data_IF_393651380162
#
_entry.id   IF_393651380162
#
_cell.length_a   1.000
_cell.length_b   1.000
_cell.length_c   1.000
_cell.angle_alpha   90.00
_cell.angle_beta   90.00
_cell.angle_gamma   90.00
#
_symmetry.space_group_name_H-M   'P 1'
#
loop_
_entity.id
_entity.type
_entity.pdbx_description
1 polymer ?
#
# COMPACT_ATOMS: atom_id res chain seq x y z
N UNK A 1 -2.91 -35.64 -15.97
CA UNK A 1 -3.14 -36.98 -16.67
C UNK A 1 -3.96 -38.25 -15.78
N UNK A 2 -5.34 -38.69 -15.82
CA UNK A 2 -6.03 -40.10 -16.11
C UNK A 2 -7.11 -39.77 -17.22
N UNK A 3 -6.80 -40.32 -17.85
CA UNK A 3 -8.18 -40.78 -19.02
C UNK A 3 -8.76 -41.95 -18.61
N UNK A 4 -10.10 -42.16 -18.31
CA UNK A 4 -10.88 -42.95 -18.22
C UNK A 4 -12.24 -43.06 -19.21
N UNK A 5 -12.04 -44.19 -20.26
CA UNK A 5 -13.14 -44.61 -21.42
C UNK A 5 -14.08 -45.66 -20.74
N UNK A 6 -14.86 -45.59 -21.18
CA UNK A 6 -16.45 -46.62 -20.47
C UNK A 6 -17.64 -46.72 -21.23
N UNK A 7 -17.42 -47.11 -22.51
CA UNK A 7 -18.37 -47.68 -23.53
C UNK A 7 -19.59 -47.94 -22.79
N UNK A 8 -20.58 -47.57 -23.12
CA UNK A 8 -21.75 -48.15 -24.09
C UNK A 8 -22.82 -49.29 -23.54
N UNK A 9 -24.31 -48.87 -23.46
CA UNK A 9 -25.55 -49.59 -24.14
C UNK A 9 -26.71 -49.51 -23.74
N UNK A 10 -27.63 -49.11 -25.01
CA UNK A 10 -28.79 -48.98 -24.38
C UNK A 10 -30.07 -49.43 -24.28
N UNK A 11 -31.20 -49.02 -23.55
CA UNK A 11 -32.17 -49.45 -23.73
C UNK A 11 -33.50 -48.31 -24.07
N UNK A 12 -34.39 -48.46 -25.03
CA UNK A 12 -35.43 -47.42 -25.28
C UNK A 12 -36.80 -47.98 -24.42
N UNK A 13 -37.45 -47.32 -23.67
CA UNK A 13 -38.76 -47.19 -24.14
C UNK A 13 -39.34 -45.70 -23.31
N UNK A 14 -40.70 -45.60 -24.21
CA UNK A 14 -41.65 -44.73 -24.29
C UNK A 14 -42.32 -44.15 -22.97
N UNK A 15 -42.02 -42.89 -23.36
CA UNK A 15 -43.64 -42.26 -22.79
C UNK A 15 -44.56 -42.09 -21.70
N UNK A 16 -44.10 -40.85 -21.25
CA UNK A 16 -45.18 -40.01 -20.52
C UNK A 16 -45.25 -38.56 -20.63
N UNK A 17 -45.91 -37.93 -21.22
CA UNK A 17 -45.98 -36.36 -20.94
C UNK A 17 -46.48 -35.93 -19.71
N UNK A 18 -45.76 -34.67 -18.94
CA UNK A 18 -45.96 -33.68 -18.14
C UNK A 18 -44.99 -32.60 -18.12
N UNK A 19 -45.93 -31.88 -19.08
CA UNK A 19 -45.17 -30.33 -19.00
C UNK A 19 -45.42 -29.94 -17.84
N UNK A 20 -44.66 -29.43 -16.74
CA UNK A 20 -44.34 -28.60 -16.14
C UNK A 20 -43.26 -27.73 -16.20
N UNK A 21 -43.20 -26.63 -16.79
CA UNK A 21 -42.41 -25.54 -17.06
C UNK A 21 -42.10 -25.04 -15.63
N UNK A 22 -41.11 -25.16 -14.82
CA UNK A 22 -40.87 -24.45 -14.06
C UNK A 22 -40.04 -23.33 -14.33
N UNK A 23 -40.65 -22.06 -14.77
CA UNK A 23 -40.09 -20.54 -14.76
C UNK A 23 -39.08 -20.55 -13.96
N UNK A 24 -37.72 -21.47 -13.98
CA UNK A 24 -36.37 -20.87 -13.10
C UNK A 24 -36.46 -19.51 -12.83
N UNK A 25 -37.32 -18.83 -12.49
CA UNK A 25 -36.87 -17.25 -12.03
C UNK A 25 -35.66 -16.88 -12.21
N UNK A 26 -34.77 -16.75 -12.89
CA UNK A 26 -32.73 -15.92 -12.32
C UNK A 26 -33.40 -14.64 -11.99
N UNK A 27 -33.37 -14.37 -10.92
CA UNK A 27 -33.21 -13.38 -10.15
C UNK A 27 -32.13 -13.27 -10.40
N UNK A 28 -31.58 -12.23 -10.99
CA UNK A 28 -30.38 -11.40 -11.40
C UNK A 28 -30.50 -10.24 -10.19
N UNK A 29 -30.04 -10.88 -8.99
CA UNK A 29 -29.83 -9.79 -7.99
C UNK A 29 -28.48 -8.58 -8.92
N UNK A 30 -29.50 -7.63 -8.44
CA UNK A 30 -28.56 -6.23 -8.57
C UNK A 30 -26.81 -6.32 -7.83
N UNK A 31 -27.12 -7.73 -7.03
CA UNK A 31 -25.82 -7.48 -5.79
C UNK A 31 -24.58 -8.26 -6.70
N UNK A 32 -23.91 -7.60 -6.83
CA UNK A 32 -22.72 -7.87 -7.88
C UNK A 32 -21.43 -9.03 -7.26
N UNK A 33 -21.74 -9.27 -5.47
CA UNK A 33 -21.01 -9.99 -4.55
C UNK A 33 -21.79 -11.13 -4.89
N UNK A 34 -23.16 -11.58 -5.33
CA UNK A 34 -23.86 -12.96 -4.64
C UNK A 34 -23.46 -14.40 -5.27
N UNK A 35 -22.41 -14.15 -6.60
CA UNK A 35 -21.67 -14.93 -6.79
C UNK A 35 -20.78 -15.37 -5.96
N UNK A 36 -20.15 -14.86 -4.84
CA UNK A 36 -18.94 -15.07 -3.87
C UNK A 36 -19.50 -15.07 -2.82
N UNK A 37 -20.70 -14.81 -2.14
CA UNK A 37 -21.08 -14.87 -0.86
C UNK A 37 -20.86 -16.36 -0.45
N UNK A 38 -20.20 -16.36 0.69
CA UNK A 38 -20.21 -17.84 1.28
C UNK A 38 -18.63 -18.00 1.40
N UNK A 39 -17.76 -17.88 0.16
CA UNK A 39 -15.97 -17.74 0.02
C UNK A 39 -15.65 -16.73 1.44
N UNK A 40 -14.01 -16.91 1.22
CA UNK A 40 -13.69 -16.83 2.39
C UNK A 40 -12.39 -16.57 1.87
N UNK A 41 -11.66 -15.58 2.23
CA UNK A 41 -10.53 -14.72 1.46
C UNK A 41 -9.83 -14.84 2.87
N UNK A 42 -8.25 -14.58 2.53
CA UNK A 42 -6.93 -14.09 3.40
C UNK A 42 -6.21 -12.83 3.16
N UNK A 43 -6.19 -12.17 4.29
CA UNK A 43 -5.70 -11.08 4.57
C UNK A 43 -4.65 -10.77 5.37
N UNK A 44 -3.05 -10.74 4.81
CA UNK A 44 -2.59 -9.82 5.64
C UNK A 44 -2.10 -8.75 6.12
N UNK A 45 -2.59 -8.06 7.11
CA UNK A 45 -1.66 -6.92 6.97
C UNK A 45 -0.86 -6.10 8.05
N UNK A 46 -0.42 -5.42 7.94
CA UNK A 46 0.78 -4.85 9.14
C UNK A 46 0.26 -3.87 9.73
N UNK A 47 0.58 -4.43 11.15
CA UNK A 47 -0.02 -3.96 12.41
C UNK A 47 1.27 -2.53 12.57
N UNK A 48 0.72 -1.12 12.64
CA UNK A 48 1.84 -0.23 12.79
C UNK A 48 1.43 0.75 13.93
N UNK A 49 1.74 1.59 14.67
CA UNK A 49 1.54 2.35 15.58
C UNK A 49 0.48 3.08 15.88
N UNK A 50 -0.75 2.65 14.67
CA UNK A 50 -2.29 2.96 14.84
C UNK A 50 -3.04 2.22 15.59
N UNK A 51 -2.64 0.89 15.69
CA UNK A 51 -2.93 -0.62 15.86
C UNK A 51 -3.58 -1.52 14.71
N UNK A 52 -4.33 -2.70 15.38
CA UNK A 52 -5.01 -3.25 13.71
C UNK A 52 -6.33 -3.40 13.94
N UNK A 53 -6.42 -2.67 15.13
CA UNK A 53 -8.14 -2.27 15.21
C UNK A 53 -9.20 -1.58 13.84
N UNK A 54 -8.51 -0.79 12.64
CA UNK A 54 -9.30 -0.76 11.88
C UNK A 54 -9.03 -1.28 10.67
N UNK A 55 -8.28 -2.57 10.76
CA UNK A 55 -8.34 -3.68 10.15
C UNK A 55 -9.23 -4.83 10.32
N UNK A 56 -9.54 -4.98 11.02
CA UNK A 56 -10.87 -5.71 11.46
C UNK A 56 -11.98 -4.97 11.25
N UNK A 57 -12.24 -3.89 11.64
CA UNK A 57 -13.53 -2.54 11.05
C UNK A 57 -13.84 -2.58 9.32
N UNK A 58 -12.48 -2.99 8.97
CA UNK A 58 -12.57 -2.83 7.59
C UNK A 58 -13.30 -4.40 6.90
N UNK A 59 -12.62 -5.22 7.37
CA UNK A 59 -12.95 -6.85 7.03
C UNK A 59 -14.29 -6.90 7.64
N UNK A 60 -14.81 -6.51 8.92
CA UNK A 60 -16.18 -6.69 9.23
C UNK A 60 -17.15 -5.97 8.35
N UNK A 61 -16.65 -4.99 7.87
CA UNK A 61 -17.84 -4.49 7.43
C UNK A 61 -17.82 -4.88 5.84
N UNK A 62 -16.35 -5.54 5.37
CA UNK A 62 -16.33 -5.25 3.74
C UNK A 62 -17.03 -7.06 3.88
N UNK A 63 -17.12 -7.86 5.08
CA UNK A 63 -17.95 -9.18 5.05
C UNK A 63 -19.56 -8.94 5.41
N UNK A 64 -19.92 -7.76 6.01
CA UNK A 64 -20.73 -7.77 6.11
C UNK A 64 -21.67 -7.03 4.86
N UNK A 65 -21.01 -6.52 3.71
CA UNK A 65 -21.56 -5.88 2.90
C UNK A 65 -21.89 -7.06 1.69
N UNK A 66 -20.39 -7.32 1.34
CA UNK A 66 -20.60 -8.83 0.61
C UNK A 66 -21.01 -10.22 1.08
N UNK A 67 -20.85 -10.62 2.02
CA UNK A 67 -20.67 -12.04 2.29
C UNK A 67 -19.54 -12.87 1.99
N UNK A 68 -18.72 -12.35 1.70
CA UNK A 68 -17.25 -12.81 1.53
C UNK A 68 -16.53 -12.86 3.00
N UNK A 69 -16.36 -14.25 3.24
CA UNK A 69 -15.47 -14.07 4.86
C UNK A 69 -14.17 -13.49 4.44
N UNK A 70 -13.25 -13.40 5.47
CA UNK A 70 -12.19 -12.56 5.41
C UNK A 70 -11.40 -13.37 6.42
N UNK A 71 -10.26 -14.10 6.65
CA UNK A 71 -9.60 -14.83 7.93
C UNK A 71 -8.21 -13.32 7.78
N UNK A 72 -8.54 -12.61 7.97
CA UNK A 72 -7.53 -11.60 9.26
C UNK A 72 -6.16 -11.96 9.82
N UNK A 73 -5.28 -11.64 9.42
CA UNK A 73 -3.93 -11.93 10.20
C UNK A 73 -3.34 -10.44 10.28
N UNK A 74 -2.74 -10.19 11.44
CA UNK A 74 -2.02 -8.39 11.51
C UNK A 74 -0.73 -9.16 12.40
N UNK A 75 0.44 -8.78 12.10
CA UNK A 75 1.43 -8.62 13.03
C UNK A 75 2.41 -7.16 12.91
N UNK A 76 2.99 -6.64 13.74
CA UNK A 76 3.98 -5.51 13.60
C UNK A 76 4.78 -6.25 12.84
N UNK A 77 5.60 -7.66 12.72
CA UNK A 77 6.67 -8.53 11.76
C UNK A 77 6.22 -8.90 11.34
N UNK A 78 4.79 -8.58 10.22
CA UNK A 78 4.19 -9.33 9.20
C UNK A 78 4.71 -10.65 8.50
N UNK A 79 5.87 -9.95 8.09
CA UNK A 79 7.09 -10.81 7.18
C UNK A 79 7.27 -12.07 7.81
N UNK A 80 7.60 -12.13 9.56
CA UNK A 80 8.36 -13.69 9.98
C UNK A 80 6.66 -14.57 10.55
N UNK A 81 5.78 -13.36 10.51
CA UNK A 81 4.61 -14.41 10.67
C UNK A 81 3.78 -15.33 9.40
N UNK A 82 3.82 -14.27 8.27
CA UNK A 82 3.66 -15.17 6.73
C UNK A 82 4.74 -15.81 5.84
N UNK A 83 5.79 -15.31 5.91
CA UNK A 83 7.02 -16.08 4.98
C UNK A 83 7.17 -17.59 5.50
N UNK A 84 7.00 -18.17 5.90
CA UNK A 84 7.10 -19.31 6.50
C UNK A 84 5.96 -20.59 5.64
N UNK A 85 4.99 -19.77 5.74
CA UNK A 85 3.69 -20.39 4.87
C UNK A 85 4.25 -20.16 3.14
N UNK A 86 4.44 -18.94 3.29
CA UNK A 86 4.82 -18.34 2.03
C UNK A 86 5.68 -19.23 1.38
N UNK A 87 6.88 -19.38 1.93
CA UNK A 87 7.89 -20.81 1.38
C UNK A 87 7.24 -21.83 1.32
N UNK A 88 6.36 -22.41 1.57
CA UNK A 88 5.87 -23.56 1.50
C UNK A 88 4.31 -23.61 0.44
N UNK A 89 4.41 -22.30 -0.25
CA UNK A 89 3.83 -22.17 -1.80
C UNK A 89 2.22 -21.38 -1.12
N UNK A 90 2.09 -21.09 0.14
CA UNK A 90 0.81 -20.83 0.98
C UNK A 90 0.87 -19.29 1.32
N UNK A 91 0.44 -18.59 0.09
CA UNK A 91 -0.03 -17.01 0.14
C UNK A 91 -0.86 -16.58 0.48
N UNK A 92 -0.90 -15.51 1.15
CA UNK A 92 -2.60 -15.18 1.52
C UNK A 92 -3.25 -14.14 0.24
N UNK A 93 -4.22 -14.47 -0.32
CA UNK A 93 -5.17 -13.66 -1.03
C UNK A 93 -4.64 -12.08 -1.44
N UNK A 94 -4.74 -11.72 -0.35
CA UNK A 94 -3.84 -10.02 -0.12
C UNK A 94 -3.15 -9.28 0.60
N UNK A 95 -2.03 -8.60 0.66
CA UNK A 95 -1.07 -8.57 1.53
C UNK A 95 -0.83 -6.94 1.23
N UNK A 96 -1.05 -6.21 2.66
CA UNK A 96 -0.94 -5.16 2.86
C UNK A 96 0.76 -5.04 3.83
N UNK A 97 1.40 -4.32 3.10
CA UNK A 97 2.69 -4.24 3.38
C UNK A 97 3.37 -2.29 3.36
N UNK A 98 4.10 -1.85 3.94
CA UNK A 98 4.93 -0.94 3.16
C UNK A 98 6.13 -1.35 2.34
N UNK A 99 6.68 -0.27 1.58
CA UNK A 99 7.73 -0.81 0.67
C UNK A 99 9.10 -0.05 1.47
N UNK A 100 9.88 -0.72 1.34
CA UNK A 100 12.03 0.15 2.09
C UNK A 100 11.77 -0.83 3.52
N UNK A 101 10.86 -1.87 4.13
CA UNK A 101 11.03 -2.75 5.12
C UNK A 101 12.51 -3.16 5.35
N UNK A 102 12.95 -3.77 6.23
CA UNK A 102 14.20 -4.33 6.45
C UNK A 102 13.79 -5.41 5.87
N UNK A 103 12.98 -6.46 6.33
CA UNK A 103 12.52 -7.74 5.81
C UNK A 103 12.60 -7.80 3.60
N UNK A 104 12.37 -6.63 3.09
CA UNK A 104 12.28 -6.19 2.09
C UNK A 104 11.55 -7.16 1.02
N UNK A 105 10.41 -7.75 1.56
CA UNK A 105 9.13 -8.71 1.56
C UNK A 105 8.53 -7.99 -0.27
N UNK A 106 8.24 -6.78 -0.12
CA UNK A 106 7.58 -6.66 -1.25
C UNK A 106 8.69 -6.46 -2.33
N UNK A 107 9.80 -6.00 -2.70
CA UNK A 107 10.80 -5.65 -2.73
C UNK A 107 11.33 -7.06 -3.89
N UNK A 108 11.33 -8.35 -2.58
CA UNK A 108 11.48 -9.28 -3.06
C UNK A 108 10.29 -10.08 -4.24
N UNK A 109 8.80 -10.11 -4.13
CA UNK A 109 8.13 -10.04 -4.98
C UNK A 109 8.06 -9.19 -6.20
N UNK A 110 8.41 -8.31 -6.27
CA UNK A 110 8.59 -7.25 -7.52
C UNK A 110 9.84 -8.15 -7.97
N UNK A 111 10.72 -8.47 -7.50
CA UNK A 111 12.27 -9.05 -8.27
C UNK A 111 11.70 -10.38 -8.87
N UNK A 112 10.89 -11.18 -8.01
CA UNK A 112 10.48 -12.39 -8.30
C UNK A 112 9.54 -12.36 -9.35
N UNK A 113 8.85 -11.39 -10.05
CA UNK A 113 7.56 -11.20 -10.33
C UNK A 113 6.31 -11.94 -10.08
N UNK A 114 6.02 -11.84 -8.92
CA UNK A 114 5.65 -12.65 -8.09
C UNK A 114 4.24 -11.72 -7.86
N UNK A 115 4.22 -10.80 -8.27
CA UNK A 115 2.74 -9.71 -8.44
C UNK A 115 1.92 -9.99 -9.38
N UNK A 116 0.57 -9.54 -9.20
CA UNK A 116 -0.13 -9.55 -10.13
C UNK A 116 -0.47 -8.13 -10.43
N UNK A 117 -0.97 -8.11 -12.11
CA UNK A 117 -1.15 -6.73 -12.82
C UNK A 117 -2.47 -6.84 -12.64
N UNK A 118 -2.83 -5.22 -11.70
CA UNK A 118 -4.55 -5.27 -11.02
C UNK A 118 -4.55 -3.98 -12.12
N UNK A 119 -4.24 -3.49 -12.76
CA UNK A 119 -4.60 -2.39 -14.24
C UNK A 119 -6.37 -2.01 -14.20
N UNK A 120 -7.02 -3.76 -14.57
CA UNK A 120 -8.55 -3.51 -14.82
C UNK A 120 -9.18 -3.65 -13.28
N UNK A 121 -8.77 -3.95 -12.58
CA UNK A 121 -9.06 -3.25 -11.30
C UNK A 121 -9.31 -1.81 -10.64
N UNK A 122 -8.47 -1.29 -11.06
CA UNK A 122 -8.10 0.37 -11.41
C UNK A 122 -9.82 1.05 -11.82
N UNK A 123 -10.01 0.48 -13.09
CA UNK A 123 -10.70 0.89 -14.20
C UNK A 123 -12.13 0.17 -13.75
N UNK A 124 -12.56 -0.38 -12.91
CA UNK A 124 -13.86 -1.07 -12.26
C UNK A 124 -14.28 0.10 -11.54
N UNK A 125 -15.20 0.02 -11.16
CA UNK A 125 -16.57 0.96 -10.76
C UNK A 125 -16.25 0.68 -8.92
N UNK A 126 -16.19 1.40 -7.95
CA UNK A 126 -16.21 0.99 -6.79
C UNK A 126 -17.90 0.42 -6.62
N UNK A 127 -18.33 -0.75 -6.00
CA UNK A 127 -19.75 -1.34 -5.78
C UNK A 127 -20.39 0.07 -4.73
N UNK A 128 -21.31 0.05 -5.13
CA UNK A 128 -22.38 1.30 -5.06
C UNK A 128 -21.81 2.59 -5.54
N UNK A 129 -20.94 2.61 -6.20
CA UNK A 129 -20.89 4.35 -6.46
C UNK A 129 -20.54 4.31 -7.95
N UNK A 130 -20.52 5.34 -8.49
CA UNK A 130 -20.73 5.83 -9.94
C UNK A 130 -18.95 6.66 -10.22
N UNK A 131 -17.81 5.85 -9.45
CA UNK A 131 -16.58 6.22 -9.42
C UNK A 131 -15.64 4.83 -9.55
N UNK A 132 -14.73 5.22 -10.42
CA UNK A 132 -13.76 4.13 -10.41
C UNK A 132 -13.01 4.03 -9.25
N UNK A 133 -12.36 2.70 -9.39
CA UNK A 133 -11.51 2.43 -8.21
C UNK A 133 -10.25 3.28 -7.95
N UNK A 134 -9.57 4.10 -9.22
CA UNK A 134 -8.80 4.83 -9.91
C UNK A 134 -9.22 6.00 -8.92
N UNK A 135 -10.40 6.70 -9.49
CA UNK A 135 -10.86 8.17 -8.82
C UNK A 135 -11.14 8.34 -7.20
N UNK A 136 -10.78 6.95 -6.48
CA UNK A 136 -10.65 7.14 -5.36
C UNK A 136 -9.62 7.51 -4.89
N UNK A 137 -8.46 6.93 -5.73
CA UNK A 137 -6.73 7.09 -5.43
C UNK A 137 -6.34 8.74 -5.62
N UNK A 138 -5.69 9.80 -4.59
CA UNK A 138 -5.26 10.45 -4.97
C UNK A 138 -4.16 10.77 -5.67
N UNK A 139 -4.48 11.86 -6.73
CA UNK A 139 -3.60 12.26 -8.27
C UNK A 139 -2.18 11.51 -7.93
N UNK A 140 -1.35 11.37 -8.76
CA UNK A 140 -0.03 11.30 -8.82
C UNK A 140 0.43 10.04 -7.79
N UNK A 141 -0.23 9.21 -7.61
CA UNK A 141 0.29 7.88 -6.54
C UNK A 141 0.01 6.66 -7.65
N UNK A 142 -0.64 6.71 -8.56
CA UNK A 142 -1.48 5.32 -9.42
C UNK A 142 -0.22 5.25 -10.24
N UNK A 143 0.95 6.67 -11.18
CA UNK A 143 1.92 6.06 -12.20
C UNK A 143 2.90 6.77 -11.40
N UNK A 144 3.76 5.96 -10.76
CA UNK A 144 5.29 6.03 -10.09
C UNK A 144 5.64 4.50 -9.96
N UNK A 145 7.27 4.56 -10.26
CA UNK A 145 7.94 3.50 -10.43
C UNK A 145 7.53 2.74 -8.86
N UNK A 146 6.99 2.80 -7.87
CA UNK A 146 6.48 2.09 -7.35
C UNK A 146 4.72 1.25 -7.30
N UNK A 147 4.20 1.98 -7.66
CA UNK A 147 2.97 1.62 -8.44
C UNK A 147 2.99 0.78 -9.64
N UNK A 148 3.88 1.06 -10.39
CA UNK A 148 4.31 0.08 -11.57
C UNK A 148 6.09 0.06 -11.68
N UNK A 149 6.06 -1.41 -11.04
CA UNK A 149 7.86 -1.09 -10.93
C UNK A 149 8.51 -2.12 -11.88
N UNK A 150 7.92 -2.55 -12.96
CA UNK A 150 8.30 -3.08 -14.25
C UNK A 150 8.63 -2.03 -15.47
N UNK A 151 7.72 -0.64 -15.06
CA UNK A 151 7.71 0.26 -16.12
C UNK A 151 7.43 0.14 -17.63
N UNK A 152 6.44 -1.09 -17.48
CA UNK A 152 5.10 -1.54 -18.69
C UNK A 152 4.78 -0.63 -19.17
N UNK A 153 4.03 0.07 -17.98
CA UNK A 153 2.71 0.87 -17.92
C UNK A 153 1.64 0.41 -17.09
N UNK A 154 1.78 -0.81 -16.79
CA UNK A 154 0.87 -1.41 -15.87
C UNK A 154 0.90 -1.06 -14.20
N UNK A 155 -0.47 -1.14 -13.75
CA UNK A 155 0.06 -1.45 -12.18
C UNK A 155 -0.35 -2.57 -11.71
N UNK A 156 0.60 -2.75 -10.66
CA UNK A 156 0.87 -3.85 -9.73
C UNK A 156 0.97 -3.76 -7.94
N UNK A 157 1.23 -2.56 -7.34
CA UNK A 157 1.18 -1.91 -6.17
C UNK A 157 -0.82 -1.46 -5.81
N UNK A 158 -1.20 -1.35 -5.21
CA UNK A 158 -2.25 -0.48 -4.95
C UNK A 158 -1.82 0.22 -4.07
N UNK A 159 -1.93 1.46 -4.41
CA UNK A 159 -1.16 2.71 -3.05
C UNK A 159 -2.72 2.97 -2.07
N UNK A 160 -2.92 2.53 -0.52
CA UNK A 160 -3.83 2.23 0.13
C UNK A 160 -2.95 3.58 1.16
N UNK A 161 -2.31 4.02 1.81
CA UNK A 161 -1.67 5.18 2.72
C UNK A 161 -0.48 5.55 2.19
N UNK A 162 -0.63 6.57 2.43
CA UNK A 162 0.68 7.83 2.29
C UNK A 162 0.80 8.18 3.70
N UNK A 163 1.91 8.86 4.28
CA UNK A 163 1.99 9.46 5.42
C UNK A 163 3.11 11.05 4.96
N UNK A 164 2.67 12.31 5.17
CA UNK A 164 3.55 13.10 4.56
C UNK A 164 4.56 13.60 5.74
N UNK A 165 5.47 13.39 5.47
CA UNK A 165 6.69 13.50 6.17
C UNK A 165 7.31 14.81 6.16
N UNK A 166 7.14 15.96 7.50
CA UNK A 166 7.91 17.48 7.44
C UNK A 166 7.91 17.56 8.50
N UNK A 167 8.35 19.30 8.95
CA UNK A 167 8.65 19.73 10.59
C UNK A 167 7.24 20.13 11.03
N UNK A 168 6.99 19.36 12.02
CA UNK A 168 6.16 20.22 12.89
C UNK A 168 6.52 20.71 14.29
N UNK A 169 5.94 22.02 14.72
CA UNK A 169 6.24 23.06 15.31
C UNK A 169 5.56 23.48 16.41
N UNK A 170 5.72 22.96 17.67
CA UNK A 170 4.89 23.65 19.09
C UNK A 170 4.56 25.01 19.49
N UNK A 171 3.01 25.09 18.27
CA UNK A 171 3.05 26.69 18.06
C UNK A 171 2.88 27.05 19.11
N UNK A 172 2.51 26.56 20.70
CA UNK A 172 2.20 26.93 21.68
C UNK A 172 3.51 27.11 22.50
N UNK A 173 4.67 27.02 22.33
CA UNK A 173 5.70 27.13 22.82
C UNK A 173 6.73 27.91 21.95
N UNK A 174 6.37 28.28 20.83
CA UNK A 174 7.02 29.54 20.10
C UNK A 174 6.11 30.67 20.13
N UNK A 175 4.92 30.73 20.14
CA UNK A 175 4.28 31.93 20.89
C UNK A 175 4.45 32.04 22.28
N UNK A 176 4.51 31.32 23.31
CA UNK A 176 5.19 31.43 24.68
C UNK A 176 6.79 31.76 24.54
N UNK A 177 7.40 32.20 23.93
CA UNK A 177 8.95 32.34 23.26
C UNK A 177 9.02 33.93 22.40
N UNK A 178 7.87 34.00 21.59
CA UNK A 178 8.28 35.11 21.01
C UNK A 178 9.14 34.43 19.81
N UNK A 179 8.92 33.11 19.22
CA UNK A 179 9.49 32.67 18.43
C UNK A 179 9.14 32.75 17.03
N UNK A 180 9.31 32.89 16.23
CA UNK A 180 8.70 33.16 14.63
C UNK A 180 9.34 31.44 13.99
N UNK A 181 8.03 30.80 13.33
CA UNK A 181 8.58 29.89 12.41
C UNK A 181 9.47 30.11 11.55
N UNK A 182 11.08 28.98 11.22
CA UNK A 182 11.73 29.42 10.53
C UNK A 182 11.10 29.18 9.16
N UNK A 183 11.99 30.23 8.41
CA UNK A 183 11.70 29.99 6.67
C UNK A 183 12.85 29.43 5.75
N UNK A 184 14.04 29.34 6.77
CA UNK A 184 15.03 29.39 5.95
C UNK A 184 16.39 28.55 6.48
N UNK A 185 17.37 27.99 6.21
CA UNK A 185 17.45 27.35 6.73
C UNK A 185 19.13 28.04 8.09
N UNK A 186 19.49 29.10 7.80
CA UNK A 186 19.81 30.30 8.64
C UNK A 186 18.92 30.79 9.80
N UNK A 187 17.68 30.77 9.46
CA UNK A 187 16.50 30.99 10.58
C UNK A 187 16.15 30.06 11.32
N UNK A 188 16.41 29.27 11.16
CA UNK A 188 16.75 27.57 11.98
C UNK A 188 17.84 27.71 12.89
N UNK A 189 19.25 27.90 11.82
CA UNK A 189 19.92 27.91 12.86
C UNK A 189 19.96 29.05 14.13
N UNK A 190 19.61 30.36 13.73
CA UNK A 190 19.44 31.24 14.61
C UNK A 190 18.27 30.50 15.44
N UNK A 191 17.00 30.27 15.35
CA UNK A 191 16.16 29.58 16.15
C UNK A 191 16.84 28.30 17.34
N UNK A 192 17.47 27.32 16.87
CA UNK A 192 18.32 26.37 17.39
C UNK A 192 19.35 27.48 18.31
N UNK A 193 19.95 28.62 18.22
CA UNK A 193 20.57 28.81 19.15
C UNK A 193 19.79 29.55 20.21
N UNK A 194 18.88 29.98 20.10
CA UNK A 194 17.58 30.61 21.15
C UNK A 194 17.36 29.43 21.96
N UNK A 195 16.81 28.46 20.99
CA UNK A 195 16.37 27.04 21.72
C UNK A 195 17.89 26.67 22.52
N UNK A 196 19.03 26.81 22.73
CA UNK A 196 19.93 26.30 23.28
C UNK A 196 19.83 26.85 24.29
N UNK A 197 20.03 28.27 24.66
CA UNK A 197 20.51 29.22 25.63
C UNK A 197 18.80 28.99 26.49
N UNK A 198 17.70 28.65 26.15
CA UNK A 198 17.02 28.10 26.77
C UNK A 198 16.79 26.91 27.44
N UNK A 199 17.69 26.02 27.25
CA UNK A 199 18.15 24.57 27.30
C UNK A 199 16.93 23.58 26.62
N UNK A 200 16.71 23.97 25.33
CA UNK A 200 15.71 23.35 24.91
C UNK A 200 16.28 22.62 23.35
N UNK A 201 15.72 21.50 22.77
CA UNK A 201 16.61 20.77 21.56
C UNK A 201 15.45 21.64 20.45
N UNK A 202 16.47 22.18 19.54
CA UNK A 202 15.74 22.93 18.03
C UNK A 202 14.92 22.01 17.42
N UNK A 203 15.08 20.24 17.45
CA UNK A 203 14.25 19.38 16.96
C UNK A 203 14.44 18.28 17.48
N UNK A 204 13.05 16.97 17.35
CA UNK A 204 13.79 15.66 17.89
C UNK A 204 12.92 14.82 16.62
N UNK A 205 13.31 13.36 16.40
CA UNK A 205 13.22 12.79 15.88
C UNK A 205 13.40 11.53 15.93
N UNK A 206 12.95 10.48 15.49
CA UNK A 206 13.30 8.93 15.95
C UNK A 206 14.15 8.30 14.95
N UNK A 207 15.24 7.74 15.67
CA UNK A 207 16.63 7.51 14.83
C UNK A 207 16.57 6.74 14.02
N UNK A 208 15.11 5.20 13.95
CA UNK A 208 14.94 4.43 13.15
C UNK A 208 13.93 4.92 12.83
N UNK A 209 14.19 4.67 11.18
CA UNK A 209 13.01 4.94 10.33
C UNK A 209 12.61 6.07 9.69
N UNK A 210 13.04 7.21 9.88
CA UNK A 210 12.93 8.60 10.01
C UNK A 210 13.33 10.07 9.56
N UNK A 211 14.67 9.66 9.60
CA UNK A 211 15.88 10.14 9.13
C UNK A 211 16.03 10.10 7.73
N UNK A 212 16.03 9.08 7.04
CA UNK A 212 15.60 9.14 5.43
C UNK A 212 14.55 9.55 4.74
N UNK A 213 13.39 10.26 5.80
CA UNK A 213 12.56 10.64 5.14
C UNK A 213 12.77 12.29 5.15
N UNK A 214 13.38 12.64 5.98
CA UNK A 214 14.19 13.75 6.21
C UNK A 214 14.97 14.44 5.33
N UNK A 215 16.14 12.99 4.94
CA UNK A 215 17.31 13.29 4.09
C UNK A 215 16.30 13.51 2.67
N UNK A 216 15.31 12.62 2.60
CA UNK A 216 14.82 12.88 0.69
C UNK A 216 14.72 14.29 0.82
N UNK A 217 13.93 14.31 1.44
CA UNK A 217 13.41 15.90 1.49
C UNK A 217 14.25 17.21 1.33
N UNK A 218 15.77 17.33 1.74
CA UNK A 218 16.58 17.34 1.46
C UNK A 218 17.49 17.36 0.25
N UNK A 219 17.28 15.99 -0.10
CA UNK A 219 17.71 15.83 -1.85
C UNK A 219 16.69 16.57 -2.49
N UNK A 220 15.89 16.49 -2.18
CA UNK A 220 14.63 17.21 -2.90
C UNK A 220 14.84 18.40 -3.12
N UNK A 221 15.00 19.38 -1.99
CA UNK A 221 15.28 20.74 -1.86
C UNK A 221 16.48 21.30 -2.36
N UNK A 222 17.64 20.58 -2.26
CA UNK A 222 18.67 21.27 -2.74
C UNK A 222 18.84 20.80 -4.01
N UNK A 223 18.51 19.93 -4.93
CA UNK A 223 18.56 19.51 -6.01
C UNK A 223 17.56 18.98 -7.05
N UNK A 224 16.35 19.13 -6.52
CA UNK A 224 14.84 19.08 -7.46
C UNK A 224 14.99 17.60 -7.63
N UNK A 225 13.98 17.60 -8.30
CA UNK A 225 13.53 16.10 -9.07
C UNK A 225 14.27 15.64 -8.95
N UNK A 226 15.31 15.99 -10.56
CA UNK A 226 16.25 15.47 -11.24
C UNK A 226 17.60 15.15 -10.26
N UNK A 227 18.13 15.77 -9.22
CA UNK A 227 18.81 15.30 -8.19
C UNK A 227 18.16 13.88 -7.53
N UNK A 228 17.61 14.09 -7.19
CA UNK A 228 16.48 13.26 -6.26
C UNK A 228 16.38 11.68 -7.08
N UNK A 229 15.86 11.70 -7.96
CA UNK A 229 15.78 10.58 -9.21
C UNK A 229 17.13 9.86 -9.16
N UNK A 230 18.19 10.84 -9.98
CA UNK A 230 19.97 10.45 -9.60
C UNK A 230 20.07 9.57 -8.38
N UNK A 231 19.97 10.19 -7.61
CA UNK A 231 20.64 9.92 -6.00
C UNK A 231 19.60 8.72 -5.78
N UNK A 232 18.58 8.33 -6.03
CA UNK A 232 17.56 7.42 -5.54
C UNK A 232 18.50 6.18 -5.96
N UNK A 233 18.37 6.30 -6.93
CA UNK A 233 18.72 5.34 -8.36
C UNK A 233 20.25 5.08 -8.48
N UNK A 234 21.49 5.78 -7.80
CA UNK A 234 22.57 5.49 -7.14
C UNK A 234 23.52 6.08 -8.66
N UNK A 235 23.29 6.83 -9.04
CA UNK A 235 23.55 7.14 -10.24
C UNK A 235 25.65 7.45 -9.87
N UNK A 236 26.39 7.23 -10.77
CA UNK A 236 27.82 7.69 -10.51
C UNK A 236 28.09 8.87 -10.15
N UNK A 237 28.79 8.97 -9.23
CA UNK A 237 29.39 10.46 -9.01
C UNK A 237 28.57 11.45 -8.53
N UNK A 238 27.03 11.10 -8.07
CA UNK A 238 25.58 12.21 -8.00
C UNK A 238 26.22 12.23 -6.59
N UNK A 239 26.83 11.93 -5.42
CA UNK A 239 27.03 12.16 -4.21
C UNK A 239 28.49 13.03 -3.96
N UNK A 240 28.96 13.56 -5.15
CA UNK A 240 30.23 14.37 -5.45
C UNK A 240 29.53 15.45 -5.93
N UNK A 241 28.55 16.12 -5.79
CA UNK A 241 28.00 17.19 -6.27
C UNK A 241 27.93 18.03 -5.47
N UNK A 242 27.38 19.51 -5.50
CA UNK A 242 27.18 20.41 -4.77
C UNK A 242 26.16 20.33 -3.98
N UNK A 243 24.70 19.88 -4.63
CA UNK A 243 23.43 19.22 -3.95
C UNK A 243 23.51 18.55 -3.23
N UNK A 244 24.53 17.39 -3.24
CA UNK A 244 24.95 16.29 -2.37
C UNK A 244 25.64 17.46 -1.08
N UNK A 245 26.56 18.01 -1.04
CA UNK A 245 26.92 18.59 -0.66
C UNK A 245 26.82 19.15 0.37
N UNK A 246 25.29 20.27 0.27
CA UNK A 246 24.21 21.09 0.58
C UNK A 246 23.59 20.18 1.85
N UNK A 247 22.90 19.00 1.14
CA UNK A 247 22.44 17.78 1.82
C UNK A 247 22.90 17.49 3.03
N UNK A 248 24.84 17.35 3.08
CA UNK A 248 25.83 16.85 4.45
C UNK A 248 25.85 18.37 5.12
N UNK A 249 25.98 19.07 4.54
CA UNK A 249 26.51 20.32 5.39
C UNK A 249 25.06 20.25 6.66
N UNK A 250 23.73 20.18 6.27
CA UNK A 250 22.66 20.31 7.33
C UNK A 250 22.57 19.63 7.99
N UNK A 251 22.85 17.77 7.56
CA UNK A 251 23.17 16.90 8.56
C UNK A 251 23.96 16.60 9.71
#
# INVERSE_FOLDING_TARGET
LFAGCGTDSGTENSASDNSKTEETGQTTSDDPYAAYAGTTISVAAIETGYGSQMWQEVTDAFTEETGIQVELTTDKKLEDVIGPSMQGGEYPDVIHLATGREAALTEQFIKGNMITDITDVLSMKVPGEDKLVSEKIAGGFTDTSLTNPYGDGKTYLAPMFYSPCGLFYNAGLLEEKGWDVPTTWDEMWELGDKAKEDGIYLFTYPTTGYFDAFFYALMYAAGGPEFFDKATNYEEGIWETPEAQTCFDIV
#
